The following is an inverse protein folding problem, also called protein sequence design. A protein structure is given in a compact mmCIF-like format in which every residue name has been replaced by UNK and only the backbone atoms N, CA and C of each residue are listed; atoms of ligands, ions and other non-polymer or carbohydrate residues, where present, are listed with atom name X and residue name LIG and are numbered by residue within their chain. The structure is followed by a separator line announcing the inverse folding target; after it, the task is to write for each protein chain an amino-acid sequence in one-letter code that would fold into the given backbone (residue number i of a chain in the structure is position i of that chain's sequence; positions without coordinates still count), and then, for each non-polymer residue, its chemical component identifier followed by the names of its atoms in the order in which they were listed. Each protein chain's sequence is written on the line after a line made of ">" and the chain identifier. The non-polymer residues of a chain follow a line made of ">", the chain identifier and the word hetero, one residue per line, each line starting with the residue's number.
data_IF_848109881653
#
_entry.id   IF_848109881653
#
_cell.length_a   1.000
_cell.length_b   1.000
_cell.length_c   1.000
_cell.angle_alpha   90.00
_cell.angle_beta   90.00
_cell.angle_gamma   90.00
#
_symmetry.space_group_name_H-M   'P 1'
#
loop_
_entity.id
_entity.type
_entity.pdbx_description
1 polymer ?
#
# COMPACT_ATOMS: atom_id res chain seq x y z
N UNK A 1 -9.67 -40.01 10.64
CA UNK A 1 -9.72 -38.74 11.64
C UNK A 1 -8.73 -37.56 10.77
N UNK A 2 -9.07 -36.73 10.19
CA UNK A 2 -8.68 -35.57 9.98
C UNK A 2 -7.87 -34.42 11.00
N UNK A 3 -6.35 -34.65 10.95
CA UNK A 3 -5.91 -34.02 11.97
C UNK A 3 -6.07 -32.90 11.93
N UNK A 4 -7.11 -32.25 13.08
CA UNK A 4 -7.23 -31.29 13.23
C UNK A 4 -5.94 -30.01 13.73
N UNK A 5 -5.74 -29.14 12.51
CA UNK A 5 -4.54 -27.94 12.88
C UNK A 5 -4.85 -27.66 14.55
N UNK A 6 -3.50 -27.26 15.35
CA UNK A 6 -3.77 -26.32 16.48
C UNK A 6 -3.31 -24.88 16.62
N UNK A 7 -3.46 -23.98 17.16
CA UNK A 7 -3.24 -22.77 16.65
C UNK A 7 -1.69 -22.59 17.32
N UNK A 8 -1.43 -23.35 17.64
CA UNK A 8 0.11 -23.32 18.35
C UNK A 8 1.07 -23.68 16.74
N UNK A 9 0.34 -25.13 16.26
CA UNK A 9 0.52 -25.21 14.93
C UNK A 9 0.60 -23.96 13.35
N UNK A 10 -0.41 -23.47 13.51
CA UNK A 10 -0.57 -21.89 12.97
C UNK A 10 0.58 -21.49 13.25
N UNK A 11 0.98 -20.50 14.28
CA UNK A 11 1.96 -19.52 14.64
C UNK A 11 3.42 -20.59 14.59
N UNK A 12 3.62 -21.72 14.83
CA UNK A 12 4.99 -22.31 14.52
C UNK A 12 5.04 -21.93 12.55
N UNK A 13 3.87 -22.15 12.06
CA UNK A 13 4.16 -22.52 10.62
C UNK A 13 4.15 -20.68 10.36
N UNK A 14 3.91 -19.75 10.94
CA UNK A 14 3.58 -18.68 10.18
C UNK A 14 4.86 -17.40 10.44
N UNK A 15 5.53 -18.47 11.56
CA UNK A 15 6.92 -17.69 11.70
C UNK A 15 7.83 -18.59 11.13
N UNK A 16 7.75 -19.53 10.07
CA UNK A 16 9.29 -19.54 9.39
C UNK A 16 9.25 -18.66 8.36
N UNK A 17 7.53 -18.27 8.12
CA UNK A 17 7.97 -16.68 7.21
C UNK A 17 8.50 -15.55 7.85
N UNK A 18 8.37 -15.57 8.97
CA UNK A 18 9.26 -14.04 9.87
C UNK A 18 7.75 -13.43 10.72
N UNK A 19 6.54 -14.53 10.47
CA UNK A 19 5.16 -13.78 11.21
C UNK A 19 4.96 -14.23 12.30
N UNK A 20 5.15 -13.71 12.80
CA UNK A 20 5.31 -13.66 14.78
C UNK A 20 3.71 -13.64 14.90
N UNK A 21 3.03 -14.56 16.24
CA UNK A 21 1.85 -14.32 16.52
C UNK A 21 1.69 -13.04 17.02
N UNK A 22 1.95 -12.18 17.49
CA UNK A 22 1.55 -10.14 17.42
C UNK A 22 1.29 -9.85 16.28
N UNK A 23 2.53 -10.05 15.56
CA UNK A 23 1.34 -9.19 14.16
C UNK A 23 0.21 -10.30 13.87
N UNK A 24 0.21 -11.61 14.29
CA UNK A 24 -1.00 -12.40 13.61
C UNK A 24 -2.03 -12.00 14.16
N UNK A 25 -1.97 -11.67 15.96
CA UNK A 25 -3.24 -11.24 16.68
C UNK A 25 -3.99 -9.75 16.21
N UNK A 26 -2.89 -8.75 16.33
CA UNK A 26 -2.70 -7.52 15.69
C UNK A 26 -3.46 -7.07 14.48
N UNK A 27 -3.15 -8.20 13.00
CA UNK A 27 -3.70 -7.65 11.88
C UNK A 27 -4.40 -9.00 11.18
N UNK A 28 -3.93 -9.94 11.47
CA UNK A 28 -4.28 -11.06 10.65
C UNK A 28 -5.53 -11.88 11.28
N UNK A 29 -5.61 -12.06 12.44
CA UNK A 29 -7.03 -12.34 13.03
C UNK A 29 -8.37 -11.66 13.14
N UNK A 30 -9.08 -11.75 13.24
CA UNK A 30 -10.69 -10.19 13.53
C UNK A 30 -10.14 -9.48 14.87
N UNK A 31 -11.09 -8.57 15.12
CA UNK A 31 -11.24 -7.79 16.67
C UNK A 31 -11.64 -8.50 17.72
N UNK A 32 -12.71 -8.94 16.79
CA UNK A 32 -13.38 -9.95 18.21
C UNK A 32 -12.47 -11.62 18.72
N UNK A 33 -11.61 -11.77 17.94
CA UNK A 33 -10.95 -13.24 18.04
C UNK A 33 -10.12 -13.25 19.53
N UNK A 34 -10.40 -14.07 20.48
CA UNK A 34 -9.88 -13.97 21.68
C UNK A 34 -9.34 -15.64 22.04
N UNK A 35 -8.31 -15.68 23.34
CA UNK A 35 -7.79 -16.71 23.90
C UNK A 35 -8.68 -17.92 23.82
N UNK A 36 -9.76 -18.00 23.83
CA UNK A 36 -10.29 -18.89 24.38
C UNK A 36 -11.21 -19.96 23.32
N UNK A 37 -10.72 -18.98 21.86
CA UNK A 37 -10.85 -19.86 20.44
C UNK A 37 -9.85 -20.75 20.36
N UNK A 38 -8.79 -20.24 20.88
CA UNK A 38 -7.37 -20.87 20.51
C UNK A 38 -7.42 -22.57 20.46
N UNK A 39 -7.97 -22.84 21.48
CA UNK A 39 -8.58 -24.25 22.14
C UNK A 39 -9.19 -24.50 21.66
N UNK A 40 -10.15 -24.42 20.35
CA UNK A 40 -11.62 -25.21 19.98
C UNK A 40 -11.09 -25.71 18.45
N UNK A 41 -11.22 -26.73 18.28
CA UNK A 41 -10.73 -26.61 16.57
C UNK A 41 -11.62 -26.44 15.52
N UNK A 42 -12.32 -26.20 15.51
CA UNK A 42 -13.27 -25.41 14.73
C UNK A 42 -13.24 -24.18 14.31
N UNK A 43 -13.16 -23.43 15.55
CA UNK A 43 -12.43 -21.80 15.64
C UNK A 43 -11.17 -21.21 14.81
N UNK A 44 -10.03 -22.42 15.14
CA UNK A 44 -9.07 -22.52 14.60
C UNK A 44 -9.09 -22.61 13.21
N UNK A 45 -9.61 -23.73 12.72
CA UNK A 45 -10.13 -23.70 11.43
C UNK A 45 -10.55 -22.02 10.67
N UNK A 46 -11.38 -21.58 10.97
CA UNK A 46 -11.82 -20.72 10.78
C UNK A 46 -10.82 -19.27 10.64
N UNK A 47 -10.10 -19.59 12.13
CA UNK A 47 -8.37 -18.26 12.14
C UNK A 47 -7.94 -18.44 11.08
N UNK A 48 -7.74 -19.71 10.77
CA UNK A 48 -6.57 -19.99 9.79
C UNK A 48 -7.33 -19.80 8.58
N UNK A 49 -8.20 -19.21 8.04
CA UNK A 49 -9.34 -18.78 6.93
C UNK A 49 -9.09 -17.60 7.01
N UNK A 50 -9.23 -16.38 8.22
CA UNK A 50 -8.92 -15.22 8.30
C UNK A 50 -7.62 -14.73 7.99
N UNK A 51 -6.71 -15.74 8.67
CA UNK A 51 -5.24 -15.24 8.45
C UNK A 51 -4.86 -15.49 6.84
N UNK A 52 -5.39 -16.21 6.38
CA UNK A 52 -5.03 -16.68 4.98
C UNK A 52 -5.53 -15.81 4.28
N UNK A 53 -6.71 -15.15 4.27
CA UNK A 53 -7.33 -13.96 3.76
C UNK A 53 -6.83 -13.23 3.51
N UNK A 54 -6.69 -12.36 4.53
CA UNK A 54 -5.86 -11.34 5.18
C UNK A 54 -4.64 -11.17 4.87
N UNK A 55 -3.75 -12.55 5.19
CA UNK A 55 -2.47 -11.91 4.40
C UNK A 55 -2.34 -12.39 3.50
N UNK A 56 -2.99 -13.01 2.52
CA UNK A 56 -3.33 -13.22 0.76
C UNK A 56 -1.71 -14.94 0.98
N UNK A 57 -2.28 -15.57 2.02
CA UNK A 57 -1.52 -16.88 1.78
C UNK A 57 -2.78 -17.94 1.33
N UNK A 58 -1.91 -19.34 0.97
CA UNK A 58 -2.56 -20.18 0.34
C UNK A 58 -2.98 -20.94 1.49
N UNK A 59 -4.25 -21.01 1.57
CA UNK A 59 -4.97 -22.08 2.52
C UNK A 59 -4.34 -23.44 2.87
N UNK A 60 -4.90 -24.09 1.56
CA UNK A 60 -4.41 -25.06 1.20
C UNK A 60 -2.77 -25.63 1.87
N UNK A 61 -2.10 -24.63 1.49
CA UNK A 61 -0.46 -24.87 2.21
C UNK A 61 -0.51 -24.88 4.03
N UNK A 62 -1.66 -23.72 4.21
CA UNK A 62 -1.62 -23.39 6.00
C UNK A 62 -1.88 -24.59 6.82
N UNK A 63 -3.32 -24.94 6.46
CA UNK A 63 -3.85 -26.36 6.93
C UNK A 63 -2.73 -27.59 6.66
N UNK A 64 -1.67 -27.69 6.03
CA UNK A 64 -1.45 -29.27 5.47
C UNK A 64 -0.25 -29.50 6.76
N UNK A 65 -0.20 -30.26 7.22
CA UNK A 65 0.88 -30.73 8.64
C UNK A 65 2.16 -30.58 7.35
N UNK A 66 2.58 -31.10 6.57
CA UNK A 66 4.40 -31.54 6.22
C UNK A 66 4.29 -30.42 4.73
N UNK A 67 3.67 -29.53 4.85
CA UNK A 67 4.07 -28.63 3.76
C UNK A 67 4.14 -27.09 4.54
N UNK A 68 5.51 -26.53 3.94
CA UNK A 68 5.77 -25.17 4.27
C UNK A 68 4.56 -24.52 4.15
N UNK A 69 4.28 -22.98 4.68
CA UNK A 69 3.54 -22.57 4.85
C UNK A 69 3.57 -21.66 3.13
N UNK A 70 2.13 -21.05 2.44
CA UNK A 70 3.25 -20.07 0.81
C UNK A 70 1.85 -19.00 0.64
N UNK A 71 2.24 -17.83 0.38
CA UNK A 71 1.68 -17.13 -0.53
C UNK A 71 0.99 -17.44 -1.91
N UNK A 72 0.06 -16.78 -1.94
CA UNK A 72 -0.58 -16.79 -3.14
C UNK A 72 -0.06 -16.75 -4.28
N UNK A 73 -0.01 -17.21 -5.68
CA UNK A 73 0.34 -16.71 -6.56
C UNK A 73 0.51 -15.30 -6.87
N UNK A 74 2.07 -14.46 -7.39
CA UNK A 74 1.87 -13.25 -7.60
C UNK A 74 2.09 -12.72 -8.87
N UNK A 75 1.32 -12.10 -9.66
CA UNK A 75 1.82 -11.57 -10.38
C UNK A 75 3.73 -11.09 -11.03
N UNK A 76 3.83 -11.67 -12.92
CA UNK A 76 4.83 -11.48 -12.94
C UNK A 76 5.51 -10.11 -11.86
N UNK A 77 6.97 -10.75 -11.56
CA UNK A 77 7.22 -9.51 -10.15
C UNK A 77 8.49 -9.22 -11.19
N UNK A 78 9.46 -7.79 -11.64
CA UNK A 78 10.33 -7.00 -12.08
C UNK A 78 11.13 -6.43 -10.56
N UNK A 79 11.78 -7.77 -10.17
CA UNK A 79 12.98 -7.15 -9.20
C UNK A 79 13.90 -6.39 -10.02
N UNK A 80 14.33 -5.35 -8.92
CA UNK A 80 15.45 -4.61 -9.74
C UNK A 80 16.97 -5.72 -9.36
N UNK A 81 18.00 -5.07 -9.75
CA UNK A 81 18.99 -6.27 -10.02
C UNK A 81 19.89 -5.87 -8.60
N UNK A 82 19.38 -5.37 -7.50
CA UNK A 82 19.78 -5.70 -6.09
C UNK A 82 18.79 -6.27 -5.17
N UNK A 83 17.69 -6.80 -5.65
CA UNK A 83 16.76 -7.81 -5.08
C UNK A 83 17.62 -9.40 -5.20
N UNK A 84 18.43 -9.79 -3.96
CA UNK A 84 18.24 -11.69 -4.08
C UNK A 84 16.74 -11.59 -3.53
N UNK A 85 15.75 -12.59 -3.87
CA UNK A 85 14.57 -12.97 -3.20
C UNK A 85 14.94 -13.53 -1.65
N UNK A 86 15.54 -13.04 -1.08
CA UNK A 86 15.35 -13.76 0.22
C UNK A 86 13.95 -13.53 0.98
N UNK A 87 13.54 -14.47 1.80
CA UNK A 87 12.58 -14.82 2.73
C UNK A 87 11.81 -13.58 3.35
N UNK A 88 12.58 -12.42 3.80
CA UNK A 88 12.07 -11.12 3.98
C UNK A 88 11.54 -10.01 3.15
N UNK A 89 12.13 -10.03 1.96
CA UNK A 89 11.54 -9.31 1.15
C UNK A 89 10.40 -9.95 0.68
N UNK A 90 10.43 -11.84 0.39
CA UNK A 90 8.67 -11.83 0.13
C UNK A 90 7.54 -11.80 1.10
N UNK A 91 7.68 -11.81 2.13
CA UNK A 91 6.60 -11.33 2.95
C UNK A 91 6.29 -9.62 2.71
N UNK A 92 7.41 -8.85 2.62
CA UNK A 92 6.81 -7.70 2.42
C UNK A 92 5.58 -7.49 1.07
N UNK A 93 6.46 -8.24 -0.08
CA UNK A 93 5.63 -7.89 -1.48
C UNK A 93 4.58 -8.71 -1.67
N UNK A 94 4.47 -9.91 -0.63
CA UNK A 94 3.38 -11.06 -0.41
C UNK A 94 2.11 -9.62 0.05
N UNK A 95 2.15 -8.98 1.07
CA UNK A 95 1.18 -8.22 1.85
C UNK A 95 0.69 -7.36 1.10
N UNK A 96 1.98 -6.39 0.59
CA UNK A 96 1.98 -5.50 -0.48
C UNK A 96 0.98 -5.67 -1.85
N UNK A 97 1.44 -7.26 -2.45
CA UNK A 97 0.58 -7.51 -3.32
C UNK A 97 -0.99 -7.42 -3.04
N UNK A 98 -1.35 -8.85 -1.62
CA UNK A 98 -2.83 -8.92 -1.27
C UNK A 98 -3.42 -7.14 -1.21
N UNK A 99 -2.87 -6.09 -0.48
CA UNK A 99 -3.60 -4.75 -0.78
C UNK A 99 -3.75 -3.77 -2.15
N UNK A 100 -2.68 -4.30 -2.47
CA UNK A 100 -3.21 -3.41 -4.19
C UNK A 100 -3.90 -4.63 -4.66
N UNK A 101 -4.32 -6.00 -4.72
CA UNK A 101 -5.25 -6.65 -4.96
C UNK A 101 -6.88 -5.92 -4.01
N UNK A 102 -7.00 -5.89 -3.06
CA UNK A 102 -7.79 -5.12 -2.36
C UNK A 102 -8.44 -4.13 -2.70
N UNK A 103 -7.38 -3.25 -2.78
CA UNK A 103 -7.65 -1.66 -3.16
C UNK A 103 -8.34 -1.08 -4.84
N UNK A 104 -7.37 -2.02 -5.50
CA UNK A 104 -8.05 -2.19 -6.78
C UNK A 104 -9.79 -2.68 -6.70
N UNK A 105 -10.07 -3.83 -6.26
CA UNK A 105 -11.17 -4.55 -6.47
C UNK A 105 -11.71 -3.22 -5.64
N UNK A 106 -11.88 -2.66 -4.37
CA UNK A 106 -12.67 -1.09 -4.18
C UNK A 106 -12.38 0.36 -4.89
N UNK A 107 -11.55 0.24 -6.27
CA UNK A 107 -11.36 1.40 -7.04
C UNK A 107 -12.49 1.16 -7.87
N UNK A 108 -13.54 2.11 -8.12
CA UNK A 108 -14.07 2.46 -9.02
C UNK A 108 -13.37 3.19 -10.33
N UNK A 109 -12.52 4.03 -9.94
CA UNK A 109 -11.91 5.02 -11.15
C UNK A 109 -11.35 4.00 -12.10
N UNK A 110 -11.47 5.09 -13.49
CA UNK A 110 -10.86 3.66 -14.44
C UNK A 110 -9.84 4.60 -15.24
N UNK A 111 -8.81 3.47 -14.86
CA UNK A 111 -7.16 4.07 -15.63
C UNK A 111 -6.91 4.67 -16.79
N UNK A 112 -6.49 6.36 -16.76
CA UNK A 112 -6.63 6.56 -18.22
C UNK A 112 -4.78 6.95 -18.15
N UNK A 113 -4.76 6.59 -19.60
CA UNK A 113 -2.95 6.90 -19.84
C UNK A 113 -2.72 8.06 -19.36
N UNK A 114 -1.38 8.00 -18.76
CA UNK A 114 -0.76 9.59 -18.68
C UNK A 114 0.46 10.15 -19.41
N UNK A 115 0.51 11.17 -19.49
CA UNK A 115 1.73 11.40 -20.87
C UNK A 115 3.31 11.54 -20.33
N UNK A 116 3.92 11.13 -20.48
CA UNK A 116 5.52 10.85 -20.76
C UNK A 116 5.92 12.17 -20.15
N UNK A 117 5.64 13.22 -20.91
CA UNK A 117 5.78 14.85 -20.24
C UNK A 117 5.79 15.16 -19.10
N UNK A 118 6.82 15.36 -18.39
CA UNK A 118 6.16 15.68 -16.57
C UNK A 118 5.45 17.17 -16.79
N UNK A 119 5.75 18.19 -17.63
CA UNK A 119 5.56 19.40 -18.26
C UNK A 119 3.80 19.50 -18.17
N UNK A 120 3.09 18.34 -18.72
CA UNK A 120 2.02 18.12 -19.48
C UNK A 120 1.09 17.93 -17.91
N UNK A 121 2.06 16.81 -16.88
CA UNK A 121 1.38 16.69 -15.51
C UNK A 121 1.18 17.63 -14.92
N UNK A 122 2.27 18.20 -14.27
CA UNK A 122 2.50 19.33 -13.74
C UNK A 122 1.52 20.85 -14.25
N UNK A 123 1.32 21.00 -15.34
CA UNK A 123 0.28 21.68 -15.74
C UNK A 123 -1.06 21.40 -15.73
N UNK A 124 -0.88 19.85 -15.53
CA UNK A 124 -2.93 19.56 -15.37
C UNK A 124 -2.83 19.51 -13.57
N UNK A 125 -1.85 19.31 -12.85
CA UNK A 125 -2.21 19.46 -11.26
C UNK A 125 -2.78 21.04 -11.14
N UNK A 126 -1.58 21.77 -11.58
CA UNK A 126 -1.65 23.49 -11.70
C UNK A 126 -2.92 24.00 -12.07
N UNK A 127 -3.27 23.86 -13.16
CA UNK A 127 -4.65 24.26 -13.79
C UNK A 127 -6.08 23.79 -13.15
N UNK A 128 -6.56 23.10 -12.14
CA UNK A 128 -7.31 22.38 -11.54
C UNK A 128 -7.05 23.07 -10.08
N UNK A 129 -5.95 23.22 -9.40
CA UNK A 129 -5.83 24.39 -7.96
C UNK A 129 -6.28 25.42 -8.13
N UNK A 130 -6.62 26.11 -9.46
CA UNK A 130 -7.10 27.43 -9.78
C UNK A 130 -8.83 26.76 -9.79
N UNK A 131 -8.90 25.79 -10.16
CA UNK A 131 -10.96 25.52 -10.11
C UNK A 131 -11.40 24.96 -9.14
N UNK A 132 -10.86 24.72 -8.16
CA UNK A 132 -11.21 23.92 -6.92
C UNK A 132 -12.27 24.73 -5.91
N UNK A 133 -13.21 24.21 -6.11
CA UNK A 133 -14.86 25.04 -5.37
C UNK A 133 -14.37 24.22 -4.26
N UNK A 134 -15.03 24.87 -3.22
CA UNK A 134 -14.80 24.62 -1.85
C UNK A 134 -15.16 22.88 -1.50
N UNK A 135 -14.23 22.34 -1.04
CA UNK A 135 -14.66 20.92 -0.10
C UNK A 135 -14.36 21.14 1.11
N UNK A 136 -15.70 20.86 1.26
CA UNK A 136 -16.23 20.84 2.97
C UNK A 136 -15.88 21.78 4.08
N UNK A 137 -16.06 23.55 3.60
CA UNK A 137 -15.84 24.72 4.15
C UNK A 137 -14.46 24.69 4.78
N UNK A 138 -13.18 23.70 4.38
CA UNK A 138 -12.05 24.46 4.64
C UNK A 138 -11.09 24.58 3.51
N UNK A 139 -11.24 26.37 3.38
CA UNK A 139 -10.46 26.91 2.60
C UNK A 139 -8.76 25.94 2.47
N UNK A 140 -8.25 25.83 1.56
CA UNK A 140 -6.67 25.85 1.37
C UNK A 140 -6.42 26.86 1.19
N UNK A 141 -5.88 27.56 2.19
CA UNK A 141 -5.20 28.97 2.23
C UNK A 141 -3.64 28.75 2.20
N UNK A 142 -3.46 28.03 1.17
CA UNK A 142 -1.91 27.97 0.77
C UNK A 142 -1.89 28.80 -1.54
N UNK A 143 -1.98 29.59 -1.17
CA UNK A 143 -1.62 30.32 -3.20
C UNK A 143 -0.10 29.98 -3.14
N UNK A 144 0.51 29.11 -3.48
CA UNK A 144 1.87 28.72 -4.13
C UNK A 144 1.59 27.72 -4.80
N UNK A 145 1.82 27.83 -6.54
CA UNK A 145 1.79 27.42 -7.38
C UNK A 145 2.80 25.95 -7.37
N UNK A 146 2.96 25.20 -6.25
CA UNK A 146 4.12 24.25 -5.71
C UNK A 146 2.94 23.25 -5.63
N UNK A 147 3.29 21.88 -6.01
CA UNK A 147 3.19 20.75 -5.89
C UNK A 147 3.72 19.60 -4.86
N UNK A 148 2.57 20.04 -3.88
CA UNK A 148 1.72 18.82 -2.91
C UNK A 148 2.22 17.70 -2.83
N UNK A 149 1.75 17.51 -1.65
CA UNK A 149 1.00 15.55 -1.61
C UNK A 149 -0.36 15.45 -1.85
N UNK A 150 -1.12 16.01 -1.46
CA UNK A 150 -2.89 16.61 -2.09
C UNK A 150 -2.83 17.01 -3.32
N UNK A 151 -2.12 17.72 -3.70
CA UNK A 151 -2.43 17.99 -5.50
C UNK A 151 -1.83 16.70 -6.27
N UNK A 152 -1.05 15.66 -6.18
CA UNK A 152 -0.25 14.28 -6.39
C UNK A 152 -1.44 13.56 -6.19
N UNK A 153 -2.14 13.24 -4.97
CA UNK A 153 -3.40 12.71 -4.59
C UNK A 153 -4.38 12.60 -5.59
N UNK A 154 -4.68 13.78 -5.64
CA UNK A 154 -6.06 14.08 -6.68
C UNK A 154 -5.61 13.86 -7.98
N UNK A 155 -4.13 14.39 -8.20
CA UNK A 155 -4.37 14.11 -9.90
C UNK A 155 -4.13 12.24 -10.14
N UNK A 156 -3.22 11.75 -9.15
CA UNK A 156 -3.54 9.95 -9.28
C UNK A 156 -5.12 9.52 -9.51
N UNK A 157 -5.55 10.03 -8.30
CA UNK A 157 -7.09 9.18 -8.80
C UNK A 157 -8.02 9.76 -9.70
N UNK A 158 -7.67 11.06 -10.56
CA UNK A 158 -8.25 11.27 -11.62
C UNK A 158 -7.90 10.55 -12.81
N UNK A 159 -6.68 9.99 -12.76
CA UNK A 159 -6.09 9.47 -13.78
C UNK A 159 -6.23 7.97 -13.64
N UNK A 160 -7.50 7.46 -12.36
CA UNK A 160 -7.35 6.39 -11.88
C UNK A 160 -6.54 5.56 -11.05
N UNK A 161 -5.40 6.37 -10.82
CA UNK A 161 -4.33 5.43 -9.79
C UNK A 161 -4.26 5.24 -8.70
N UNK A 162 -4.86 4.32 -7.99
CA UNK A 162 -4.76 4.33 -6.43
C UNK A 162 -3.85 4.56 -5.98
N UNK A 163 -3.65 4.92 -4.48
CA UNK A 163 -2.52 5.38 -3.42
C UNK A 163 -2.81 5.15 -2.40
N UNK A 164 -1.77 3.93 -1.91
CA UNK A 164 -1.97 4.05 -0.37
C UNK A 164 -0.86 3.71 0.13
N UNK A 165 -0.31 4.29 1.73
CA UNK A 165 0.26 3.86 2.71
C UNK A 165 0.10 2.84 3.15
N UNK A 166 1.28 1.88 3.41
CA UNK A 166 1.71 0.69 4.15
C UNK A 166 2.91 0.37 4.74
N UNK A 167 3.25 0.60 5.85
CA UNK A 167 4.36 0.41 6.74
C UNK A 167 3.95 -0.43 7.99
N UNK A 168 3.24 -1.26 7.91
CA UNK A 168 3.33 -2.19 9.29
C UNK A 168 3.22 -3.08 8.83
N UNK A 169 4.57 -3.51 8.69
CA UNK A 169 4.63 -5.39 7.88
C UNK A 169 5.26 -5.95 9.70
N UNK A 170 5.30 -7.36 9.31
CA UNK A 170 6.01 -8.12 10.33
C UNK A 170 7.22 -7.81 10.77
N UNK A 171 7.59 -8.05 12.14
CA UNK A 171 9.49 -7.84 12.61
C UNK A 171 9.95 -8.62 11.94
N UNK A 172 11.58 -7.80 11.54
CA UNK A 172 12.44 -8.45 10.32
C UNK A 172 11.69 -8.70 9.04
N UNK A 173 11.21 -8.19 8.36
CA UNK A 173 10.98 -7.75 7.13
C UNK A 173 11.56 -6.90 6.71
N UNK A 174 12.11 -7.05 5.52
CA UNK A 174 12.61 -5.76 4.84
C UNK A 174 11.68 -4.81 4.06
N UNK A 175 11.72 -3.85 5.31
CA UNK A 175 10.37 -2.58 4.53
C UNK A 175 11.07 -2.25 3.07
N UNK A 176 9.78 -2.06 2.14
CA UNK A 176 10.03 -1.30 0.87
C UNK A 176 9.95 0.50 1.12
N UNK A 177 10.46 0.87 -0.10
CA UNK A 177 9.86 2.33 -0.15
C UNK A 177 8.95 2.79 -0.76
N UNK A 178 8.49 2.04 -1.74
CA UNK A 178 7.94 2.26 -2.77
C UNK A 178 7.80 1.16 -3.59
N UNK A 179 6.12 0.92 -4.57
CA UNK A 179 5.84 -0.47 -5.63
C UNK A 179 4.79 0.21 -6.57
N UNK A 180 4.63 0.02 -7.10
CA UNK A 180 3.41 -0.13 -8.58
C UNK A 180 2.91 -1.28 -8.69
N UNK A 181 2.38 -1.42 -8.79
CA UNK A 181 1.80 -2.73 -9.33
C UNK A 181 0.13 -2.51 -9.87
N UNK A 182 0.41 -3.28 -11.19
CA UNK A 182 -0.38 -3.47 -12.06
C UNK A 182 -2.23 -4.52 -11.29
N UNK A 183 -3.02 -4.71 -11.40
CA UNK A 183 -3.92 -5.41 -11.04
C UNK A 183 -5.25 -5.52 -12.11
N UNK A 184 -5.76 -5.97 -13.14
CA UNK A 184 -6.06 -5.80 -14.57
C UNK A 184 -5.71 -4.84 -15.13
N UNK A 185 -6.53 -4.15 -14.64
CA UNK A 185 -6.47 -2.80 -15.72
C UNK A 185 -5.71 -1.55 -15.31
N UNK A 186 -5.63 -1.58 -13.94
CA UNK A 186 -5.56 -0.32 -12.37
C UNK A 186 -4.39 -0.17 -12.30
N UNK A 187 -3.38 0.53 -11.90
CA UNK A 187 -2.27 0.68 -11.21
C UNK A 187 -2.41 1.58 -10.02
N UNK A 188 -1.85 0.29 -8.46
CA UNK A 188 -1.81 0.32 -7.98
C UNK A 188 -0.55 1.06 -7.15
N UNK A 189 -0.30 2.35 -6.42
CA UNK A 189 1.00 2.58 -5.91
C UNK A 189 0.57 2.73 -4.29
N UNK A 190 1.92 1.84 -3.86
CA UNK A 190 1.94 1.61 -2.74
C UNK A 190 3.45 2.20 -2.01
N UNK A 191 2.83 3.46 -1.02
CA UNK A 191 4.23 4.30 -0.59
C UNK A 191 4.74 3.23 1.28
N UNK A 192 5.53 2.15 1.30
CA UNK A 192 6.11 2.37 2.19
C UNK A 192 6.95 2.30 3.51
N UNK A 193 7.48 3.67 2.70
CA UNK A 193 8.25 4.45 3.97
C UNK A 193 7.98 4.59 5.15
N UNK A 194 8.76 4.73 5.84
CA UNK A 194 8.60 5.35 7.40
C UNK A 194 8.71 6.65 7.77
N UNK A 195 8.05 7.17 6.30
CA UNK A 195 8.70 8.49 6.78
C UNK A 195 6.93 9.39 6.86
N UNK A 196 7.13 10.23 8.21
CA UNK A 196 5.64 10.86 8.06
C UNK A 196 5.81 12.70 7.55
N UNK A 197 6.77 13.03 6.70
CA UNK A 197 6.78 13.99 6.30
C UNK A 197 5.91 13.90 5.25
N UNK A 198 5.23 15.10 4.76
CA UNK A 198 4.14 15.53 3.62
C UNK A 198 5.22 15.27 2.04
N UNK A 199 6.41 16.22 2.14
CA UNK A 199 7.37 16.72 1.27
C UNK A 199 8.33 15.28 0.67
N UNK A 200 8.63 14.76 1.35
CA UNK A 200 9.09 12.99 1.74
C UNK A 200 7.98 12.17 0.54
N UNK A 201 7.20 12.08 0.90
CA UNK A 201 6.27 11.68 0.72
C UNK A 201 5.56 11.74 -0.74
N UNK A 202 5.37 13.08 -0.78
CA UNK A 202 5.30 13.54 -2.54
C UNK A 202 6.36 13.16 -3.15
N UNK A 203 7.69 13.47 -2.86
CA UNK A 203 9.16 12.86 -3.64
C UNK A 203 8.73 11.28 -4.14
N UNK A 204 8.83 10.83 -3.03
CA UNK A 204 8.03 9.11 -3.13
C UNK A 204 7.21 8.62 -4.64
N UNK A 205 6.44 9.80 -4.12
CA UNK A 205 4.71 9.21 -4.54
C UNK A 205 5.12 9.59 -6.32
N UNK A 206 5.67 11.05 -6.55
CA UNK A 206 5.91 11.62 -7.59
C UNK A 206 7.22 10.79 -8.31
N UNK A 207 8.13 9.99 -7.41
CA UNK A 207 9.24 8.98 -8.18
C UNK A 207 8.51 7.75 -9.40
N UNK A 208 7.38 7.28 -8.05
CA UNK A 208 6.57 5.89 -8.43
C UNK A 208 5.77 6.29 -9.58
N UNK A 209 4.85 7.71 -9.88
CA UNK A 209 4.12 8.12 -10.83
C UNK A 209 5.05 8.05 -12.12
N UNK A 210 6.84 8.69 -12.09
CA UNK A 210 7.14 8.38 -13.36
C UNK A 210 8.12 7.42 -13.70
N UNK A 211 7.42 6.44 -12.82
CA UNK A 211 8.20 4.84 -13.28
C UNK A 211 6.85 4.70 -14.35
N UNK A 212 5.52 5.00 -13.73
CA UNK A 212 4.69 4.48 -14.74
C UNK A 212 4.36 5.21 -16.01
N UNK A 213 4.47 6.97 -15.71
CA UNK A 213 4.76 7.64 -16.91
C UNK A 213 5.41 7.55 -17.70
N UNK A 214 6.48 7.05 -17.94
CA UNK A 214 7.67 6.61 -18.67
C UNK A 214 7.45 5.30 -18.99
N UNK A 215 6.75 4.50 -18.40
CA UNK A 215 6.71 2.78 -19.01
C UNK A 215 7.82 2.50 -18.67
N UNK A 216 8.33 2.57 -17.80
CA UNK A 216 8.81 1.18 -16.91
C UNK A 216 8.78 -0.26 -16.25
N UNK A 217 7.49 0.59 -15.94
CA UNK A 217 6.33 -1.10 -15.33
C UNK A 217 4.81 -0.88 -16.98
N UNK A 218 5.41 -2.17 -17.40
CA UNK A 218 3.84 -2.00 -18.29
C UNK A 218 2.85 -3.30 -17.88
N UNK A 219 3.35 -3.90 -16.45
CA UNK A 219 2.53 -5.47 -16.29
C UNK A 219 3.50 -5.98 -15.04
N UNK A 220 2.27 -6.45 -14.28
CA UNK A 220 2.91 -7.44 -13.26
C UNK A 220 3.52 -5.73 -12.19
N UNK A 221 4.31 -6.44 -11.55
CA UNK A 221 4.60 -5.29 -9.93
C UNK A 221 6.58 -5.21 -9.91
N UNK A 222 6.40 -3.98 -10.11
CA UNK A 222 7.41 -3.25 -9.56
C UNK A 222 7.88 -2.85 -8.43
N UNK A 223 8.95 -2.93 -7.57
CA UNK A 223 9.04 -2.68 -5.91
C UNK A 223 10.76 -2.42 -6.02
N UNK A 224 10.65 -1.30 -5.22
CA UNK A 224 11.88 -0.31 -4.30
C UNK A 224 11.85 -0.16 -3.04
N UNK A 225 13.28 -0.78 -2.72
CA UNK A 225 13.38 -1.11 -1.15
C UNK A 225 14.00 0.10 -0.41
N UNK A 226 14.67 1.50 -1.54
CA UNK A 226 15.33 2.86 -1.50
C UNK A 226 15.41 3.41 -2.60
N UNK A 227 15.15 4.30 -2.71
CA UNK A 227 15.28 5.86 -3.43
C UNK A 227 16.93 6.53 -3.61
N UNK A 228 17.68 5.86 -4.63
CA UNK A 228 18.73 6.02 -4.39
C UNK A 228 18.93 7.62 -5.64
N UNK A 229 19.09 8.12 -5.22
CA UNK A 229 18.70 9.21 -5.96
C UNK A 229 20.40 10.09 -7.30
N UNK A 230 21.57 9.13 -6.47
CA UNK A 230 22.45 9.07 -7.54
C UNK A 230 22.50 7.64 -8.35
N UNK A 231 21.55 7.14 -8.04
CA UNK A 231 21.76 5.37 -9.08
C UNK A 231 21.88 5.97 -10.51
N UNK A 232 23.03 4.74 -10.79
CA UNK A 232 23.60 5.12 -12.56
C UNK A 232 22.47 4.35 -13.30
N UNK A 233 21.60 3.06 -12.63
CA UNK A 233 20.18 2.69 -13.06
C UNK A 233 19.18 3.59 -14.28
N UNK A 234 19.35 3.96 -15.64
CA UNK A 234 18.79 4.72 -16.21
C UNK A 234 16.96 4.94 -15.93
N UNK A 235 16.61 3.84 -15.69
CA UNK A 235 15.09 4.18 -14.88
C UNK A 235 14.75 4.92 -13.93
N UNK A 236 15.84 4.52 -12.62
CA UNK A 236 15.69 4.88 -11.48
C UNK A 236 16.16 6.89 -11.59
N UNK A 237 17.14 6.87 -12.45
CA UNK A 237 17.92 8.53 -12.83
C UNK A 237 16.45 8.95 -12.88
N UNK A 238 15.93 8.68 -14.52
CA UNK A 238 14.96 8.83 -15.29
C UNK A 238 13.21 9.30 -14.17
N UNK A 239 13.05 8.45 -13.37
CA UNK A 239 11.96 8.52 -12.47
C UNK A 239 12.46 9.76 -11.47
N UNK A 240 13.73 9.92 -10.81
CA UNK A 240 14.33 10.92 -10.36
C UNK A 240 13.64 12.21 -10.24
N UNK A 241 14.81 12.62 -12.08
CA UNK A 241 14.42 13.34 -13.08
C UNK A 241 13.23 13.97 -13.45
N UNK A 242 12.15 12.81 -13.35
CA UNK A 242 10.86 12.67 -13.49
C UNK A 242 10.55 14.01 -11.90
N UNK A 243 10.41 13.35 -10.62
CA UNK A 243 10.30 14.11 -9.59
C UNK A 243 10.71 15.38 -9.59
N UNK A 244 11.84 15.81 -9.72
CA UNK A 244 12.20 16.93 -9.88
C UNK A 244 11.90 17.63 -10.59
N UNK A 245 11.59 17.40 -11.81
CA UNK A 245 11.09 18.45 -12.72
C UNK A 245 9.79 18.53 -12.66
N UNK A 246 8.75 17.52 -12.22
CA UNK A 246 7.63 17.90 -11.28
C UNK A 246 7.26 19.12 -10.52
N UNK A 247 8.74 19.45 -9.86
CA UNK A 247 8.86 20.35 -8.81
C UNK A 247 8.79 20.32 -7.43
N UNK A 248 9.61 19.09 -7.47
CA UNK A 248 9.36 18.56 -5.69
C UNK A 248 10.92 18.55 -5.26
N UNK A 249 11.67 18.89 -4.23
CA UNK A 249 13.02 18.82 -3.99
C UNK A 249 13.41 17.69 -3.60
N UNK A 250 14.89 17.62 -4.43
CA UNK A 250 15.54 16.60 -3.78
C UNK A 250 15.99 16.90 -2.17
N UNK A 251 16.38 17.65 -1.67
CA UNK A 251 16.49 17.99 -0.38
C UNK A 251 15.24 17.32 0.62
N UNK A 252 13.86 17.25 0.28
CA UNK A 252 12.81 16.94 0.75
C UNK A 252 13.06 14.61 1.26
N UNK A 253 14.23 14.23 0.42
CA UNK A 253 14.70 12.48 0.77
C UNK A 253 15.68 13.01 1.89
N UNK A 254 16.71 13.68 1.48
CA UNK A 254 17.72 14.05 2.35
C UNK A 254 17.39 14.99 4.23
N UNK A 255 16.21 15.19 4.50
CA UNK A 255 16.11 15.64 5.33
C UNK A 255 15.67 15.04 6.49
N UNK A 256 16.16 15.21 7.90
CA UNK A 256 16.66 14.00 8.79
C UNK A 256 15.57 14.10 9.68
N UNK A 257 14.71 15.06 9.84
CA UNK A 257 13.82 15.62 10.61
C UNK A 257 12.58 15.91 10.28
N UNK A 258 11.17 15.63 10.88
CA UNK A 258 10.08 15.95 10.36
C UNK A 258 9.47 17.27 11.64
N UNK A 259 9.80 18.19 10.57
CA UNK A 259 9.40 19.46 11.43
C UNK A 259 8.13 19.28 11.95
N UNK A 260 7.82 19.39 13.06
CA UNK A 260 6.99 19.23 14.29
C UNK A 260 5.46 19.67 13.53
N UNK A 261 5.50 20.80 12.27
CA UNK A 261 4.08 21.43 12.54
C UNK A 261 3.57 20.97 11.04
N UNK A 262 3.99 19.87 9.92
CA UNK A 262 3.58 18.79 8.95
C UNK A 262 2.37 18.40 9.56
N UNK A 263 1.49 18.12 8.64
CA UNK A 263 0.67 17.14 8.97
C UNK A 263 0.66 15.81 8.35
N UNK A 264 0.66 14.68 8.85
CA UNK A 264 1.07 13.73 8.94
C UNK A 264 0.60 12.73 7.32
N UNK A 265 2.00 12.60 6.72
CA UNK A 265 1.77 12.61 5.19
C UNK A 265 1.12 10.77 4.71
N UNK A 266 1.61 10.08 6.12
CA UNK A 266 0.75 8.51 5.53
C UNK A 266 -1.21 8.54 6.13
N UNK A 267 -0.98 9.90 7.05
CA UNK A 267 -2.76 9.43 7.21
C UNK A 267 -3.42 10.64 6.36
N UNK A 268 -2.66 11.18 5.92
CA UNK A 268 -3.17 12.02 4.28
C UNK A 268 -3.57 11.18 3.42
N UNK A 269 -2.68 10.23 3.40
CA UNK A 269 -2.66 9.43 1.92
C UNK A 269 -3.39 8.31 2.61
N UNK A 270 -3.79 7.51 3.65
CA UNK A 270 -4.65 6.51 3.59
C UNK A 270 -6.43 7.06 3.80
N UNK A 271 -6.11 8.37 4.50
CA UNK A 271 -7.31 8.92 4.83
C UNK A 271 -7.68 9.37 2.94
N UNK A 272 -7.28 9.96 2.21
CA UNK A 272 -7.56 10.60 1.07
C UNK A 272 -8.18 9.00 0.51
N UNK A 273 -7.48 7.90 0.66
CA UNK A 273 -7.83 6.80 0.08
C UNK A 273 -9.45 6.22 0.32
N UNK A 274 -9.15 6.06 1.29
CA UNK A 274 -10.60 5.65 2.43
C UNK A 274 -11.75 6.70 1.98
N UNK A 275 -11.67 7.74 2.13
CA UNK A 275 -12.71 8.83 1.38
C UNK A 275 -13.40 8.50 0.06
N UNK A 276 -12.50 7.51 -0.63
CA UNK A 276 -13.24 7.23 -1.68
C UNK A 276 -13.25 6.33 -2.13
N UNK A 277 -12.77 4.64 -1.49
CA UNK A 277 -12.72 3.54 -2.15
C UNK A 277 -14.22 3.04 -1.66
N UNK A 278 -14.88 2.43 -2.71
CA UNK A 278 -16.11 1.88 -2.85
C UNK A 278 -16.09 0.75 -1.72
N UNK A 279 -16.79 0.78 -0.22
CA UNK A 279 -16.38 0.36 0.83
C UNK A 279 -17.84 -1.19 1.10
N UNK A 280 -18.64 -0.73 0.14
CA UNK A 280 -19.59 -1.86 -0.19
C UNK A 280 -19.28 -2.73 -0.67
N UNK A 281 -18.68 -2.78 -1.35
CA UNK A 281 -17.79 -4.14 -2.50
C UNK A 281 -17.53 -5.06 -1.26
N UNK A 282 -16.72 -4.55 -0.21
CA UNK A 282 -15.92 -5.59 0.41
C UNK A 282 -17.21 -6.32 1.45
N UNK A 283 -16.92 -7.61 1.87
CA UNK A 283 -17.48 -8.44 3.11
C UNK A 283 -16.54 -8.14 4.47
N UNK A 284 -17.80 -7.93 5.47
CA UNK A 284 -17.23 -7.39 6.66
C UNK A 284 -16.30 -7.88 7.18
N UNK A 285 -15.13 -8.69 6.93
CA UNK A 285 -13.87 -9.12 6.99
C UNK A 285 -12.93 -8.65 6.37
N UNK A 286 -13.05 -8.50 5.19
CA UNK A 286 -12.36 -7.36 4.30
C UNK A 286 -12.08 -6.30 4.45
N UNK A 287 -13.34 -5.72 4.58
CA UNK A 287 -13.88 -3.91 5.06
C UNK A 287 -13.04 -3.86 6.97
N UNK A 288 -13.08 -4.86 7.60
CA UNK A 288 -12.38 -4.48 8.91
C UNK A 288 -10.64 -4.71 8.48
N UNK A 289 -10.46 -5.57 7.82
CA UNK A 289 -8.88 -5.85 7.51
C UNK A 289 -8.54 -4.38 6.71
N UNK A 290 -8.84 -3.81 5.91
CA UNK A 290 -8.38 -2.92 5.42
C UNK A 290 -8.32 -1.21 6.46
N UNK A 291 -9.91 -1.20 6.75
CA UNK A 291 -10.10 -0.08 7.97
C UNK A 291 -8.97 -0.32 9.51
N UNK A 292 -8.19 -1.51 9.28
CA UNK A 292 -7.37 -1.54 10.49
C UNK A 292 -6.19 -1.31 9.72
N UNK A 293 -5.74 -1.64 8.46
CA UNK A 293 -4.52 -2.06 7.72
C UNK A 293 -3.99 0.01 7.39
N UNK A 294 -5.19 0.68 6.82
CA UNK A 294 -5.05 1.68 6.63
C UNK A 294 -5.02 2.94 7.81
N UNK A 295 -5.40 1.97 9.25
CA UNK A 295 -5.17 3.27 10.27
C UNK A 295 -6.16 4.01 9.92
N UNK A 296 -7.38 3.75 9.80
CA UNK A 296 -8.74 4.54 9.49
C UNK A 296 -9.83 4.46 10.18
N UNK A 297 -10.38 5.11 10.83
CA UNK A 297 -11.37 4.81 11.68
C UNK A 297 -12.83 5.23 10.89
N UNK A 298 -13.50 4.50 9.91
CA UNK A 298 -13.88 4.99 8.99
C UNK A 298 -15.91 4.69 10.45
N UNK A 299 -16.24 6.40 10.06
CA UNK A 299 -17.54 5.77 11.00
C UNK A 299 -18.43 5.53 10.45
N UNK A 300 -19.01 4.65 10.81
CA UNK A 300 -19.88 3.78 10.80
C UNK A 300 -21.11 5.12 10.61
N UNK A 301 -21.67 4.77 9.85
CA UNK A 301 -23.15 5.51 9.15
C UNK A 301 -24.22 4.58 9.78
N UNK A 302 -24.21 4.96 10.97
CA UNK A 302 -25.36 4.65 11.76
C UNK A 302 -26.57 4.77 11.57
N UNK A 303 -27.04 3.64 10.32
CA UNK A 303 -28.21 2.98 9.46
C UNK A 303 -29.56 4.42 10.49
N UNK A 304 -29.90 5.04 9.88
CA UNK A 304 -31.25 5.75 10.17
C UNK A 304 -31.65 4.50 10.02
N UNK A 305 -33.08 3.46 11.10
CA UNK A 305 -33.76 2.78 10.67
C UNK A 305 -34.82 3.58 10.23
#
# INVERSE_FOLDING_TARGET
>A
MTPTISMSDLYHKLSQLGIEPNYIRECALPSWWNEELETKPVAVLEGAGYIAKRLGLDLKSLLAKDEPPRFKPQPHTKFKQHLSPNHRTLVAHSLVHRLAEMVAYGTEATFTNIPADVNQIRSQILTKSEEALPWNGRVSLTLSPQIDLTALLDYCWQQGIAVLHFSHFPPHTRPIEGTIQWHRNRPVIIIGAHHQDSAKLAFILAHELGHLALGHLTEGMLVEENIDLDSPDEAEYCANQFAINLGLDKSDISAKEPSCLHPNGQQIINKYLADRLDWDRFDDDSYEYLEKVLGVELCQSVGIV
#
